data_IF_620617178532
#
_entry.id   IF_620617178532
#
_cell.length_a   1.000
_cell.length_b   1.000
_cell.length_c   1.000
_cell.angle_alpha   90.00
_cell.angle_beta   90.00
_cell.angle_gamma   90.00
#
_symmetry.space_group_name_H-M   'P 1'
#
loop_
_entity.id
_entity.type
_entity.pdbx_description
1 polymer ?
#
# COMPACT_ATOMS: atom_id res chain seq x y z
N UNK A 1 -70.93 10.06 -6.86
CA UNK A 1 -70.23 8.62 -7.79
C UNK A 1 -68.45 8.78 -7.68
N UNK A 2 -68.26 9.85 -8.86
CA UNK A 2 -66.89 10.22 -8.96
C UNK A 2 -65.96 10.59 -7.79
N UNK A 3 -67.01 11.57 -6.66
CA UNK A 3 -66.12 12.27 -5.49
C UNK A 3 -65.51 11.11 -4.59
N UNK A 4 -66.57 9.58 -4.71
CA UNK A 4 -66.17 8.64 -3.78
C UNK A 4 -64.77 8.12 -4.44
N UNK A 5 -64.66 8.09 -5.82
CA UNK A 5 -63.28 7.78 -6.60
C UNK A 5 -61.77 8.49 -6.06
N UNK A 6 -62.45 9.70 -6.46
CA UNK A 6 -60.99 11.19 -6.07
C UNK A 6 -60.76 10.63 -4.36
N UNK A 7 -61.48 10.57 -3.40
CA UNK A 7 -61.69 10.85 -2.09
C UNK A 7 -60.50 9.29 -1.58
N UNK A 8 -61.09 7.79 -2.25
CA UNK A 8 -60.83 6.71 -2.63
C UNK A 8 -59.47 6.70 -3.12
N UNK A 9 -58.92 7.04 -3.97
CA UNK A 9 -57.52 7.20 -4.46
C UNK A 9 -56.74 8.68 -3.31
N UNK A 10 -57.40 9.66 -3.12
CA UNK A 10 -56.52 10.38 -2.23
C UNK A 10 -56.16 9.78 -1.08
N UNK A 11 -57.28 8.89 -0.34
CA UNK A 11 -56.64 8.02 0.80
C UNK A 11 -55.57 6.62 0.46
N UNK A 12 -55.74 6.49 -1.02
CA UNK A 12 -54.75 5.36 -0.93
C UNK A 12 -53.01 6.23 -1.13
N UNK A 13 -53.16 7.34 -2.06
CA UNK A 13 -51.94 7.70 -2.43
C UNK A 13 -51.76 8.88 -0.98
N UNK A 14 -52.00 9.20 -0.16
CA UNK A 14 -52.14 10.17 0.81
C UNK A 14 -51.78 8.59 1.94
N UNK A 15 -52.10 7.06 2.09
CA UNK A 15 -51.81 6.50 2.98
C UNK A 15 -50.17 5.93 2.60
N UNK A 16 -49.92 5.67 0.82
CA UNK A 16 -48.90 4.71 0.54
C UNK A 16 -47.63 6.34 0.79
N UNK A 17 -48.13 7.54 0.55
CA UNK A 17 -46.71 8.27 0.66
C UNK A 17 -46.62 8.74 2.80
N UNK A 18 -47.64 8.61 3.44
CA UNK A 18 -47.56 7.83 4.96
C UNK A 18 -46.85 7.32 5.01
N UNK A 19 -46.54 5.87 4.61
CA UNK A 19 -45.99 4.69 5.02
C UNK A 19 -44.21 4.45 4.44
N UNK A 20 -44.41 5.67 3.08
CA UNK A 20 -43.31 5.59 2.53
C UNK A 20 -42.11 6.87 3.38
N UNK A 21 -42.92 7.68 3.89
CA UNK A 21 -42.63 8.95 4.88
C UNK A 21 -42.11 8.74 6.17
N UNK A 22 -42.84 7.86 6.47
CA UNK A 22 -42.85 7.62 8.50
C UNK A 22 -43.42 6.62 9.17
N UNK A 23 -43.86 5.29 8.06
CA UNK A 23 -44.65 4.27 8.74
C UNK A 23 -43.90 3.17 9.90
N UNK A 24 -42.57 3.16 9.76
CA UNK A 24 -41.53 1.97 10.12
C UNK A 24 -40.26 1.89 10.26
N UNK A 25 -39.93 2.89 11.37
CA UNK A 25 -38.67 2.77 12.19
C UNK A 25 -38.08 3.95 11.44
N UNK A 26 -37.11 4.51 12.32
CA UNK A 26 -35.76 5.06 11.91
C UNK A 26 -35.43 3.85 10.48
N UNK A 27 -35.44 4.67 9.51
CA UNK A 27 -33.99 3.86 8.98
C UNK A 27 -32.95 3.49 9.28
N UNK A 28 -32.32 2.30 9.51
CA UNK A 28 -30.97 1.96 10.20
C UNK A 28 -30.26 2.77 9.45
N UNK A 29 -29.54 3.58 10.49
CA UNK A 29 -28.48 4.55 10.07
C UNK A 29 -27.63 3.55 8.80
N UNK A 30 -27.77 4.41 7.59
CA UNK A 30 -27.28 4.02 6.38
C UNK A 30 -26.01 2.71 6.49
N UNK A 31 -26.37 1.64 6.91
CA UNK A 31 -24.83 1.05 6.85
C UNK A 31 -23.93 1.26 6.49
N UNK A 32 -22.62 2.75 6.70
CA UNK A 32 -22.08 2.80 5.76
C UNK A 32 -21.71 1.66 5.14
N UNK A 33 -20.93 1.42 3.83
CA UNK A 33 -20.40 0.45 3.00
C UNK A 33 -19.32 0.57 3.95
N UNK A 34 -18.68 -0.43 4.87
CA UNK A 34 -18.20 -0.27 5.62
C UNK A 34 -16.88 -1.77 4.66
N UNK A 35 -15.58 -1.77 4.60
CA UNK A 35 -14.82 -2.91 4.58
C UNK A 35 -15.25 -3.75 5.68
N UNK A 36 -16.27 -4.95 4.80
CA UNK A 36 -16.55 -6.05 5.66
C UNK A 36 -15.41 -6.36 6.72
N UNK A 37 -14.11 -7.01 5.66
CA UNK A 37 -13.17 -6.95 6.13
C UNK A 37 -11.94 -6.24 6.44
N UNK A 38 -12.17 -5.38 8.05
CA UNK A 38 -10.42 -4.46 8.07
C UNK A 38 -9.67 -5.30 8.51
N UNK A 39 -8.49 -4.65 7.62
CA UNK A 39 -7.44 -4.95 7.62
C UNK A 39 -6.59 -5.22 8.84
N UNK A 40 -6.00 -6.51 9.17
CA UNK A 40 -5.33 -6.74 10.51
C UNK A 40 -4.44 -5.58 11.18
N UNK A 41 -4.90 -5.53 12.22
CA UNK A 41 -4.42 -4.17 13.44
C UNK A 41 -3.68 -4.31 13.99
N UNK A 42 -2.94 -5.97 14.50
CA UNK A 42 -2.60 -6.67 15.60
C UNK A 42 -1.08 -7.33 14.90
N UNK A 43 -0.98 -7.14 13.65
CA UNK A 43 0.20 -8.18 13.08
C UNK A 43 0.77 -6.54 12.11
N UNK A 44 1.74 -6.78 11.00
CA UNK A 44 2.06 -6.06 10.01
C UNK A 44 1.35 -6.90 8.83
N UNK A 45 0.88 -6.34 7.92
CA UNK A 45 0.26 -6.48 6.75
C UNK A 45 1.10 -7.29 5.89
N UNK A 46 0.12 -8.38 5.31
CA UNK A 46 1.00 -9.27 4.29
C UNK A 46 0.03 -8.85 2.75
N UNK A 47 0.87 -9.32 1.79
CA UNK A 47 0.46 -9.50 0.64
C UNK A 47 -0.92 -9.99 0.41
N UNK A 48 -1.10 -11.11 0.84
CA UNK A 48 -2.51 -11.91 0.92
C UNK A 48 -3.85 -11.03 1.82
N UNK A 49 -3.74 -10.43 2.82
CA UNK A 49 -4.38 -9.30 3.35
C UNK A 49 -4.51 -8.36 2.44
N UNK A 50 -3.93 -8.12 2.01
CA UNK A 50 -4.01 -7.16 0.60
C UNK A 50 -5.23 -7.19 -0.60
N UNK A 51 -4.70 -8.80 -1.14
CA UNK A 51 -5.43 -9.38 -2.27
C UNK A 51 -6.96 -9.59 -1.28
N UNK A 52 -7.29 -9.93 -0.27
CA UNK A 52 -8.54 -10.35 0.23
C UNK A 52 -9.18 -9.13 0.66
N UNK A 53 -8.68 -8.03 0.39
CA UNK A 53 -9.72 -6.85 1.08
C UNK A 53 -10.80 -6.74 0.09
N UNK A 54 -12.01 -5.95 0.66
CA UNK A 54 -12.99 -6.30 -0.86
C UNK A 54 -13.41 -4.37 -0.23
N UNK A 55 -13.40 -3.84 -1.41
CA UNK A 55 -13.83 -2.49 -1.17
C UNK A 55 -15.21 -2.59 -1.70
N UNK A 56 -15.77 -1.53 -0.97
CA UNK A 56 -17.37 -1.01 -1.56
C UNK A 56 -17.48 -0.52 -2.26
N UNK A 57 -18.71 -0.49 -3.63
CA UNK A 57 -18.56 0.26 -4.69
C UNK A 57 -19.38 1.79 -4.20
N UNK A 58 -18.69 2.88 -4.58
CA UNK A 58 -19.90 4.22 -4.26
C UNK A 58 -19.82 5.16 -5.66
N UNK A 59 -21.46 5.70 -5.18
CA UNK A 59 -21.63 6.26 -6.42
C UNK A 59 -21.00 7.39 -7.15
N UNK A 60 -19.94 7.77 -6.52
CA UNK A 60 -19.06 8.84 -6.59
C UNK A 60 -17.73 8.39 -5.63
N UNK A 61 -16.71 7.56 -6.65
CA UNK A 61 -15.72 6.89 -5.91
C UNK A 61 -14.12 7.35 -6.70
N UNK A 62 -12.82 6.96 -6.87
CA UNK A 62 -12.17 5.66 -7.43
C UNK A 62 -12.40 5.21 -8.32
N UNK A 63 -12.05 5.04 -9.47
CA UNK A 63 -12.16 4.33 -10.18
C UNK A 63 -11.26 2.65 -9.96
N UNK A 64 -12.17 1.36 -10.07
CA UNK A 64 -12.00 -0.07 -9.39
C UNK A 64 -10.70 -0.43 -10.08
N UNK A 65 -10.05 -0.28 -11.45
CA UNK A 65 -9.41 -0.44 -12.40
C UNK A 65 -8.01 -0.25 -11.80
N UNK A 66 -8.44 1.65 -11.09
CA UNK A 66 -7.37 2.61 -11.29
C UNK A 66 -6.46 1.86 -9.38
N UNK A 67 -7.75 1.86 -8.63
CA UNK A 67 -7.23 1.30 -7.32
C UNK A 67 -6.98 -0.37 -7.48
N UNK A 68 -7.19 -1.41 -7.78
CA UNK A 68 -6.61 -2.44 -8.10
C UNK A 68 -5.43 -2.57 -8.38
N UNK A 69 -4.98 -1.85 -9.54
CA UNK A 69 -3.40 -1.69 -9.72
C UNK A 69 -2.58 -1.05 -8.83
N UNK A 70 -2.96 -0.12 -8.31
CA UNK A 70 -2.15 0.45 -7.55
C UNK A 70 -2.37 -0.78 -6.21
N UNK A 71 -3.33 -1.36 -5.89
CA UNK A 71 -2.87 -2.39 -4.56
C UNK A 71 -2.45 -3.71 -5.32
N UNK A 72 -2.54 -3.84 -6.49
CA UNK A 72 -1.35 -5.07 -6.47
C UNK A 72 0.11 -4.66 -6.73
N UNK A 73 0.35 -3.56 -7.19
CA UNK A 73 1.85 -2.75 -7.22
C UNK A 73 2.47 -2.55 -5.55
N UNK A 74 1.62 -2.06 -4.64
CA UNK A 74 1.49 -2.30 -3.03
C UNK A 74 1.83 -3.61 -2.65
N UNK A 75 0.52 -4.57 -3.01
CA UNK A 75 1.02 -5.99 -2.91
C UNK A 75 2.31 -6.56 -3.09
N UNK A 76 2.76 -6.01 -4.14
CA UNK A 76 4.20 -6.81 -4.67
C UNK A 76 5.25 -6.06 -4.05
N UNK A 77 4.73 -4.48 -3.83
CA UNK A 77 6.53 -4.02 -2.89
C UNK A 77 6.13 -4.50 -1.30
N UNK A 78 5.17 -5.22 -1.05
CA UNK A 78 4.92 -5.55 0.26
C UNK A 78 5.75 -6.98 0.38
N UNK A 79 5.62 -8.34 -0.51
CA UNK A 79 6.36 -9.12 -0.53
C UNK A 79 7.60 -8.90 -0.40
N UNK A 80 8.36 -8.01 -1.58
CA UNK A 80 9.16 -7.65 -1.66
C UNK A 80 10.17 -7.64 -0.47
N UNK A 81 9.63 -6.29 0.27
CA UNK A 81 10.52 -5.88 1.48
C UNK A 81 10.18 -6.83 2.90
N UNK A 82 8.88 -7.77 2.95
CA UNK A 82 9.10 -8.95 3.72
C UNK A 82 9.68 -9.86 3.49
N UNK A 83 10.53 -10.06 2.39
CA UNK A 83 11.36 -11.07 1.87
C UNK A 83 12.73 -10.56 2.48
N UNK A 84 13.17 -9.12 2.30
CA UNK A 84 14.24 -8.81 2.68
C UNK A 84 14.26 -8.63 3.86
N UNK A 85 13.54 -7.82 4.78
CA UNK A 85 13.06 -8.57 6.18
C UNK A 85 13.78 -9.67 6.70
N UNK A 86 13.30 -10.70 6.26
CA UNK A 86 13.51 -11.92 6.57
C UNK A 86 14.97 -12.44 6.20
N UNK A 87 15.57 -11.64 5.27
CA UNK A 87 16.81 -11.97 5.15
C UNK A 87 17.86 -11.32 6.29
N UNK A 88 17.55 -9.74 6.14
CA UNK A 88 18.34 -9.25 7.38
C UNK A 88 17.88 -10.01 8.63
N UNK A 89 16.98 -10.56 9.04
CA UNK A 89 16.55 -11.28 10.34
C UNK A 89 17.32 -12.48 10.82
N UNK A 90 17.64 -12.95 9.48
CA UNK A 90 18.53 -14.48 9.65
C UNK A 90 19.98 -13.99 9.50
N UNK A 91 20.47 -12.95 8.81
CA UNK A 91 21.77 -12.66 9.15
C UNK A 91 21.84 -11.99 10.41
N UNK A 92 20.89 -10.72 10.61
CA UNK A 92 21.14 -10.86 11.94
C UNK A 92 21.19 -11.75 13.33
N UNK A 93 20.51 -12.85 13.13
CA UNK A 93 20.55 -14.62 14.02
C UNK A 93 21.76 -14.91 13.66
N UNK A 94 22.59 -15.10 12.62
CA UNK A 94 23.53 -15.66 12.22
C UNK A 94 24.44 -15.25 13.21
N UNK A 95 24.81 -13.41 12.74
CA UNK A 95 25.75 -13.04 13.71
C UNK A 95 25.72 -12.86 15.74
N UNK A 96 24.44 -13.02 15.91
CA UNK A 96 24.50 -12.84 16.62
C UNK A 96 24.99 -14.41 17.30
N UNK A 97 24.60 -15.61 16.94
CA UNK A 97 25.12 -16.80 17.24
C UNK A 97 26.51 -16.88 16.75
N UNK A 98 27.56 -16.60 15.55
CA UNK A 98 29.00 -16.07 15.62
C UNK A 98 29.56 -15.53 16.88
N UNK A 99 29.16 -14.16 17.39
CA UNK A 99 29.14 -13.78 18.72
C UNK A 99 29.24 -14.52 20.08
N UNK A 100 27.99 -14.95 20.07
CA UNK A 100 27.78 -16.18 21.34
C UNK A 100 29.24 -17.05 21.21
N UNK A 101 29.08 -17.60 20.07
CA UNK A 101 30.40 -18.24 20.21
C UNK A 101 31.64 -17.69 19.96
N UNK A 102 31.91 -16.96 19.90
CA UNK A 102 33.39 -16.50 20.09
C UNK A 102 34.04 -16.20 21.60
N UNK A 103 34.73 -17.08 21.95
CA UNK A 103 35.23 -16.93 23.59
C UNK A 103 36.13 -15.20 23.56
N UNK A 104 35.54 -14.80 24.11
CA UNK A 104 35.92 -13.69 24.81
C UNK A 104 37.66 -13.59 25.58
N UNK A 105 38.48 -13.07 24.14
CA UNK A 105 39.96 -13.10 23.90
C UNK A 105 40.89 -13.52 22.60
N UNK A 106 39.96 -14.00 22.06
CA UNK A 106 41.27 -14.41 20.82
C UNK A 106 40.90 -13.17 20.14
N UNK A 107 42.02 -12.50 19.78
CA UNK A 107 42.98 -11.70 18.78
C UNK A 107 42.04 -11.63 17.48
N UNK A 108 41.98 -10.50 16.82
CA UNK A 108 41.15 -11.18 15.78
C UNK A 108 42.23 -11.53 14.89
N UNK A 109 41.88 -13.24 14.06
CA UNK A 109 43.00 -13.90 13.41
C UNK A 109 43.89 -12.82 12.38
N UNK A 110 45.01 -13.08 12.29
CA UNK A 110 45.34 -12.11 11.57
C UNK A 110 45.53 -12.13 9.90
N UNK A 111 45.03 -11.43 9.31
CA UNK A 111 44.59 -11.23 7.99
C UNK A 111 42.78 -11.26 7.79
N UNK A 112 41.78 -11.42 8.40
CA UNK A 112 40.71 -10.98 8.07
C UNK A 112 40.24 -9.43 8.67
N UNK A 113 40.88 -8.68 8.94
CA UNK A 113 40.78 -7.20 8.98
C UNK A 113 41.28 -6.75 7.88
N UNK A 114 41.73 -7.25 7.17
CA UNK A 114 42.15 -6.88 5.75
C UNK A 114 41.14 -6.81 4.91
N UNK A 115 40.69 -8.31 5.18
CA UNK A 115 39.25 -8.45 3.94
C UNK A 115 38.53 -7.52 4.77
N UNK A 116 37.88 -7.76 5.68
CA UNK A 116 36.57 -6.56 6.50
C UNK A 116 36.91 -5.26 5.83
N UNK A 117 38.39 -4.90 5.74
CA UNK A 117 38.33 -3.56 5.27
C UNK A 117 38.32 -3.56 3.19
N UNK A 118 38.73 -4.66 2.81
CA UNK A 118 38.21 -4.69 1.30
C UNK A 118 37.40 -4.55 1.03
N UNK A 119 36.07 -5.09 1.67
CA UNK A 119 34.62 -5.41 1.53
C UNK A 119 33.98 -4.20 1.80
N UNK A 120 34.25 -3.64 2.60
CA UNK A 120 33.73 -2.40 3.53
C UNK A 120 33.74 -1.17 2.38
N UNK A 121 35.08 -1.01 1.86
CA UNK A 121 35.49 -0.36 0.62
C UNK A 121 35.05 -0.44 -0.70
N UNK A 122 34.64 -2.00 -1.05
CA UNK A 122 33.92 -2.27 -2.35
C UNK A 122 32.65 -2.06 -2.27
N UNK A 123 31.82 -2.20 -1.16
CA UNK A 123 30.47 -1.74 -1.24
C UNK A 123 30.40 0.28 -1.27
N UNK A 124 31.08 0.80 -0.18
CA UNK A 124 31.45 2.57 -0.59
C UNK A 124 31.30 2.73 -2.18
N UNK A 125 32.21 2.04 -3.12
CA UNK A 125 32.59 2.75 -4.26
C UNK A 125 31.55 2.45 -4.72
N UNK A 126 30.75 1.05 -4.73
CA UNK A 126 29.26 0.83 -5.10
C UNK A 126 28.68 1.36 -5.38
N UNK A 127 28.37 1.92 -4.02
CA UNK A 127 27.31 3.23 -3.54
C UNK A 127 27.71 4.35 -4.30
N UNK A 128 28.79 4.75 -4.41
CA UNK A 128 28.92 5.96 -5.10
C UNK A 128 28.83 5.76 -6.55
N UNK A 129 29.27 4.45 -7.04
CA UNK A 129 28.57 4.20 -8.61
C UNK A 129 27.17 4.41 -9.12
N UNK A 130 26.43 3.80 -8.26
CA UNK A 130 25.07 4.06 -8.44
C UNK A 130 24.70 5.20 -8.35
N UNK A 131 25.14 5.81 -6.97
CA UNK A 131 24.21 7.32 -7.28
C UNK A 131 25.15 8.28 -8.53
N UNK A 132 26.04 7.97 -8.47
CA UNK A 132 26.81 8.81 -9.85
C UNK A 132 26.10 8.53 -11.33
N UNK A 133 25.54 7.02 -11.82
CA UNK A 133 24.82 6.96 -12.94
C UNK A 133 23.27 7.63 -12.62
N UNK A 134 22.37 7.84 -11.33
CA UNK A 134 21.59 8.24 -11.24
C UNK A 134 21.38 9.62 -11.50
N UNK A 135 22.72 10.09 -11.10
CA UNK A 135 22.97 11.72 -11.30
C UNK A 135 23.10 12.19 -12.52
N UNK A 136 23.76 11.13 -13.36
CA UNK A 136 23.97 11.56 -14.83
C UNK A 136 22.23 11.08 -16.15
N UNK A 137 22.00 10.21 -15.46
CA UNK A 137 20.28 10.26 -16.24
C UNK A 137 19.67 11.28 -15.98
N UNK A 138 19.63 11.91 -14.52
CA UNK A 138 18.76 13.05 -14.78
C UNK A 138 19.44 13.96 -14.84
N UNK A 139 20.22 14.27 -15.34
CA UNK A 139 20.68 15.15 -16.45
C UNK A 139 20.34 15.13 -17.60
N UNK A 140 20.50 14.17 -18.25
CA UNK A 140 20.67 13.83 -19.64
C UNK A 140 19.03 13.84 -19.78
N UNK A 141 17.84 13.56 -18.82
CA UNK A 141 16.50 13.44 -19.00
C UNK A 141 16.28 15.12 -19.17
N UNK A 142 17.29 16.17 -17.92
CA UNK A 142 16.54 17.90 -18.12
C UNK A 142 17.28 18.24 -19.59
N UNK A 143 17.63 17.69 -20.34
CA UNK A 143 18.50 18.50 -21.43
C UNK A 143 17.16 18.19 -22.56
N UNK A 144 17.18 16.99 -22.75
CA UNK A 144 16.07 16.42 -23.27
C UNK A 144 14.30 17.37 -23.46
N UNK A 145 14.09 17.64 -21.81
CA UNK A 145 12.93 18.57 -21.67
C UNK A 145 13.18 19.77 -22.16
N UNK A 146 14.47 19.85 -21.71
CA UNK A 146 14.25 21.58 -22.26
C UNK A 146 14.68 21.57 -23.85
N UNK A 147 15.12 20.76 -24.67
CA UNK A 147 15.20 20.98 -26.08
C UNK A 147 13.83 20.78 -26.65
N UNK A 148 12.80 19.96 -26.11
CA UNK A 148 11.59 19.61 -26.45
C UNK A 148 10.32 21.47 -26.47
N UNK A 149 11.28 21.91 -24.81
CA UNK A 149 10.02 23.20 -25.03
C UNK A 149 11.13 24.48 -25.99
N UNK A 150 11.54 24.49 -26.28
CA UNK A 150 12.89 25.85 -27.21
C UNK A 150 12.00 25.70 -28.78
N UNK A 151 11.59 24.59 -29.37
CA UNK A 151 11.22 24.17 -30.88
C UNK A 151 9.72 24.65 -30.85
N UNK A 152 8.67 24.85 -29.93
CA UNK A 152 7.26 25.21 -29.88
C UNK A 152 6.42 26.43 -29.71
N UNK A 153 7.78 27.17 -29.88
CA UNK A 153 7.72 29.19 -29.75
C UNK A 153 7.74 29.73 -31.15
#
# INVERSE_FOLDING_TARGET
MFWLVVVAMAVVIGGTALVALGGGGTLPEAVHDRIAARLPQDRPLSRTDVDEIRLPMAVRGYRMDEVDDVLDRLGAELALRDTRIAELEAAAVLVGAVAANTPEGEEPLPGLEEFAKVTSRQATDRQVADRQVADRQVADQQVADQQDGEAGR
#
